data_IF_225080809063
#
_entry.id   IF_225080809063
#
_cell.length_a   1.000
_cell.length_b   1.000
_cell.length_c   1.000
_cell.angle_alpha   90.00
_cell.angle_beta   90.00
_cell.angle_gamma   90.00
#
_symmetry.space_group_name_H-M   'P 1'
#
loop_
_entity.id
_entity.type
_entity.pdbx_description
1 polymer ?
#
# COMPACT_ATOMS: atom_id res chain seq x y z
N UNK A 1 -12.12 22.95 12.98
CA UNK A 1 -11.67 24.27 12.76
C UNK A 1 -10.37 24.29 11.57
N UNK A 2 -11.14 24.43 10.66
CA UNK A 2 -9.83 24.42 9.46
C UNK A 2 -8.32 25.17 9.15
N UNK A 3 -8.84 26.57 9.89
CA UNK A 3 -7.77 27.41 10.50
C UNK A 3 -7.29 27.08 11.18
N UNK A 4 -7.12 26.99 12.02
CA UNK A 4 -6.22 26.17 13.20
C UNK A 4 -5.26 25.19 12.32
N UNK A 5 -6.01 24.08 11.97
CA UNK A 5 -5.11 22.68 10.79
C UNK A 5 -4.45 23.97 9.70
N UNK A 6 -4.73 25.01 9.30
CA UNK A 6 -3.65 25.21 8.34
C UNK A 6 -2.83 25.86 8.65
N UNK A 7 -2.77 27.15 10.24
CA UNK A 7 -1.77 27.13 10.64
C UNK A 7 -1.05 26.41 11.24
N UNK A 8 -1.00 24.93 11.56
CA UNK A 8 -0.31 24.04 12.38
C UNK A 8 0.21 24.00 10.84
N UNK A 9 -0.20 23.40 10.04
CA UNK A 9 0.15 22.61 8.55
C UNK A 9 1.62 24.02 7.67
N UNK A 10 1.82 24.96 8.29
CA UNK A 10 2.00 26.18 7.68
C UNK A 10 3.35 26.90 8.89
N UNK A 11 3.14 26.23 9.92
CA UNK A 11 4.43 26.33 11.20
C UNK A 11 5.02 24.82 10.61
N UNK A 12 4.47 23.36 10.34
CA UNK A 12 5.16 22.55 10.26
C UNK A 12 6.19 22.64 8.86
N UNK A 13 5.55 23.12 7.82
CA UNK A 13 6.20 23.62 6.33
C UNK A 13 7.58 24.77 6.77
N UNK A 14 7.22 25.27 7.72
CA UNK A 14 8.45 26.67 8.15
C UNK A 14 10.12 25.74 8.97
N UNK A 15 9.45 24.35 9.80
CA UNK A 15 10.15 23.56 10.48
C UNK A 15 11.02 22.71 9.49
N UNK A 16 9.98 22.05 8.33
CA UNK A 16 10.64 21.24 7.38
C UNK A 16 11.87 21.94 6.42
N UNK A 17 11.76 23.26 6.18
CA UNK A 17 12.38 24.58 5.60
C UNK A 17 14.12 24.63 6.28
N UNK A 18 13.81 24.88 7.91
CA UNK A 18 14.96 24.96 8.92
C UNK A 18 15.61 23.28 8.93
N UNK A 19 14.64 22.34 8.42
CA UNK A 19 15.72 21.16 8.58
C UNK A 19 16.05 21.26 7.45
N UNK A 20 15.79 21.25 6.43
CA UNK A 20 16.16 21.07 5.13
C UNK A 20 17.64 22.12 4.98
N UNK A 21 17.76 23.16 5.58
CA UNK A 21 18.79 23.85 5.58
C UNK A 21 20.04 23.61 6.46
N UNK A 22 19.46 23.32 7.81
CA UNK A 22 20.52 22.47 8.49
C UNK A 22 21.01 20.90 7.90
N UNK A 23 20.33 20.32 7.25
CA UNK A 23 20.84 19.08 6.20
C UNK A 23 21.91 19.56 5.20
N UNK A 24 21.07 20.88 4.24
CA UNK A 24 22.11 20.85 3.53
C UNK A 24 23.64 21.62 4.14
N UNK A 25 23.55 22.52 5.29
CA UNK A 25 24.90 22.92 5.83
C UNK A 25 25.52 21.11 6.64
N UNK A 26 25.02 20.69 6.66
CA UNK A 26 25.96 19.30 7.18
C UNK A 26 26.51 19.05 5.69
N UNK A 27 26.10 18.47 4.99
CA UNK A 27 26.36 18.06 3.71
C UNK A 27 27.96 18.38 3.06
N UNK A 28 27.51 19.81 3.73
CA UNK A 28 28.86 21.32 2.97
C UNK A 28 29.95 21.02 3.72
N UNK A 29 29.76 21.03 5.12
CA UNK A 29 30.56 20.32 6.20
C UNK A 29 30.96 19.02 6.18
N UNK A 30 30.52 18.08 5.37
CA UNK A 30 31.12 17.11 5.97
C UNK A 30 32.23 16.95 4.44
N UNK A 31 33.46 16.00 4.68
CA UNK A 31 34.43 15.96 3.23
C UNK A 31 33.84 14.69 2.65
N UNK A 32 34.38 14.59 1.31
CA UNK A 32 33.69 13.65 0.47
C UNK A 32 34.29 12.33 0.98
N UNK A 33 34.85 11.57 1.40
CA UNK A 33 35.10 10.61 2.17
C UNK A 33 34.49 10.32 3.46
N UNK A 34 33.83 11.08 4.09
CA UNK A 34 32.48 10.84 5.43
C UNK A 34 31.65 9.81 5.17
N UNK A 35 31.21 9.83 5.86
CA UNK A 35 29.99 9.09 6.52
C UNK A 35 28.79 10.42 6.64
N UNK A 36 27.58 10.50 5.93
CA UNK A 36 26.77 11.34 5.64
C UNK A 36 26.66 11.30 7.31
N UNK A 37 26.43 12.98 7.73
CA UNK A 37 26.14 12.92 8.97
C UNK A 37 24.30 12.70 8.73
N UNK A 38 23.91 12.88 10.34
CA UNK A 38 22.28 12.93 10.60
C UNK A 38 21.80 13.83 11.20
N UNK A 39 20.98 14.45 11.18
CA UNK A 39 20.35 15.90 11.82
C UNK A 39 21.37 16.73 12.67
N UNK A 40 21.92 16.29 13.82
CA UNK A 40 22.51 17.15 14.74
C UNK A 40 23.82 16.36 14.65
N UNK A 41 24.48 15.51 13.87
CA UNK A 41 25.73 15.75 14.00
C UNK A 41 25.84 13.75 13.18
N UNK A 42 27.36 13.61 13.71
CA UNK A 42 27.69 11.73 13.04
C UNK A 42 26.64 10.69 13.64
N UNK A 43 25.94 11.01 15.18
CA UNK A 43 25.08 10.15 15.50
C UNK A 43 24.02 10.21 15.61
N UNK A 44 23.21 8.92 15.29
CA UNK A 44 21.85 8.94 15.36
C UNK A 44 21.08 9.11 16.32
N UNK A 45 20.61 10.37 16.94
CA UNK A 45 19.82 11.11 18.12
C UNK A 45 18.85 11.00 17.98
N UNK A 46 17.88 11.55 19.47
CA UNK A 46 16.23 11.95 19.77
C UNK A 46 15.94 12.55 18.46
N UNK A 47 16.46 13.93 17.90
CA UNK A 47 16.10 14.59 16.78
C UNK A 47 15.55 13.87 15.84
N UNK A 48 16.94 12.82 15.28
CA UNK A 48 16.54 12.03 14.44
C UNK A 48 15.33 11.28 14.20
N UNK A 49 15.12 10.53 15.68
CA UNK A 49 13.88 9.33 16.19
C UNK A 49 12.44 10.17 15.57
N UNK A 50 12.37 11.78 16.01
CA UNK A 50 11.49 12.79 16.53
C UNK A 50 10.89 12.75 14.72
N UNK A 51 11.93 13.81 14.35
CA UNK A 51 12.31 14.31 13.04
C UNK A 51 11.39 12.68 11.80
N UNK A 52 12.09 11.49 11.97
CA UNK A 52 11.65 10.55 11.17
C UNK A 52 10.70 9.52 11.48
N UNK A 53 9.89 9.83 12.72
CA UNK A 53 8.45 9.41 12.93
C UNK A 53 7.30 10.75 12.11
N UNK A 54 7.85 11.93 12.57
CA UNK A 54 6.83 12.62 12.06
C UNK A 54 6.90 12.79 10.53
N UNK A 55 7.84 13.01 9.87
CA UNK A 55 8.16 12.67 7.99
C UNK A 55 6.95 11.33 7.75
N UNK A 56 7.44 9.96 8.42
CA UNK A 56 6.55 8.61 8.35
C UNK A 56 4.90 8.94 8.37
N UNK A 57 4.52 9.90 9.66
CA UNK A 57 3.34 9.81 9.77
C UNK A 57 2.75 11.42 8.84
N UNK A 58 3.18 12.07 8.28
CA UNK A 58 3.16 13.31 7.32
C UNK A 58 3.31 12.61 5.95
N UNK A 59 4.09 11.62 5.52
CA UNK A 59 3.35 10.27 4.49
C UNK A 59 2.14 9.65 4.29
N UNK A 60 2.59 9.22 5.68
CA UNK A 60 0.99 8.53 5.93
C UNK A 60 -0.29 9.21 5.62
N UNK A 61 -0.15 10.49 5.87
CA UNK A 61 -1.45 10.97 5.52
C UNK A 61 -2.01 11.94 4.51
N UNK A 62 -0.44 11.55 3.15
CA UNK A 62 -0.29 11.94 2.10
C UNK A 62 0.22 13.41 1.97
N UNK A 63 0.91 13.83 2.73
CA UNK A 63 1.06 15.05 2.84
C UNK A 63 2.78 15.47 2.41
N UNK A 64 3.12 14.08 2.33
CA UNK A 64 4.89 13.91 1.79
C UNK A 64 4.95 14.96 0.55
N UNK A 65 4.18 14.35 -0.61
CA UNK A 65 4.29 14.96 -1.91
C UNK A 65 4.47 16.31 -2.06
N UNK A 66 3.61 17.03 -0.98
CA UNK A 66 3.37 18.74 -1.24
C UNK A 66 4.91 18.88 -0.51
N UNK A 67 5.03 18.36 0.46
CA UNK A 67 6.29 18.96 1.57
C UNK A 67 7.80 18.57 1.63
N UNK A 68 8.00 17.48 0.83
CA UNK A 68 9.21 17.27 0.04
C UNK A 68 9.00 16.34 -1.37
N UNK A 69 10.25 16.24 -1.89
CA UNK A 69 9.83 15.23 -3.18
C UNK A 69 9.41 16.64 -4.29
N UNK A 70 9.72 15.57 -5.77
CA UNK A 70 9.70 16.29 -6.98
C UNK A 70 10.82 17.85 -6.93
N UNK A 71 11.70 17.50 -6.35
CA UNK A 71 12.79 18.75 -6.32
C UNK A 71 12.82 19.73 -5.61
N UNK A 72 11.30 19.11 -4.56
CA UNK A 72 11.18 20.46 -2.84
C UNK A 72 11.85 19.65 -2.12
N UNK A 73 13.18 20.58 -1.25
CA UNK A 73 13.72 19.69 0.10
C UNK A 73 14.37 18.36 -0.78
N UNK A 74 15.31 18.29 -1.64
CA UNK A 74 16.24 17.15 -1.52
C UNK A 74 17.05 16.30 -0.93
N UNK A 75 17.28 17.17 0.49
CA UNK A 75 18.05 16.69 1.60
C UNK A 75 17.22 15.75 2.32
N UNK A 76 16.26 16.33 2.55
CA UNK A 76 15.08 16.22 3.42
C UNK A 76 14.70 14.62 2.82
N UNK A 77 14.60 14.59 1.52
CA UNK A 77 14.05 13.29 0.57
C UNK A 77 15.27 12.22 0.66
N UNK A 78 16.41 12.78 0.73
CA UNK A 78 17.64 11.49 0.58
C UNK A 78 17.75 11.00 1.97
N UNK A 79 17.43 12.31 3.28
CA UNK A 79 17.29 11.66 4.77
C UNK A 79 16.42 10.65 5.00
N UNK A 80 15.52 11.11 4.02
CA UNK A 80 14.47 10.19 4.66
C UNK A 80 14.39 8.66 3.95
N UNK A 81 14.87 8.75 2.99
CA UNK A 81 14.95 7.65 2.50
C UNK A 81 16.36 6.88 3.16
N UNK A 82 17.38 7.10 3.62
CA UNK A 82 18.14 6.97 4.26
C UNK A 82 17.27 6.11 5.98
N UNK A 83 16.65 6.72 6.40
CA UNK A 83 15.82 6.31 7.49
C UNK A 83 14.83 5.47 7.70
N UNK A 84 14.40 4.86 6.18
CA UNK A 84 13.29 3.81 6.02
C UNK A 84 14.32 2.54 5.41
N UNK A 85 15.78 2.53 5.38
CA UNK A 85 16.68 1.53 4.80
C UNK A 85 16.83 1.28 6.63
N UNK A 86 16.80 1.70 7.62
CA UNK A 86 17.08 1.15 8.78
C UNK A 86 15.87 0.66 9.14
N UNK A 87 16.90 -0.95 9.76
CA UNK A 87 16.24 -2.16 9.94
C UNK A 87 14.92 -1.68 11.59
N UNK A 88 15.97 -1.09 12.62
CA UNK A 88 14.91 -0.16 13.79
C UNK A 88 13.65 0.41 13.71
N UNK A 89 14.14 1.00 12.53
CA UNK A 89 12.59 1.70 12.20
C UNK A 89 11.41 1.19 11.08
N UNK A 90 12.31 0.15 10.45
CA UNK A 90 11.17 -1.01 9.62
C UNK A 90 10.50 -2.15 10.80
N UNK A 91 10.96 -2.33 11.59
CA UNK A 91 10.85 -3.24 13.03
C UNK A 91 9.67 -2.53 13.63
N UNK A 92 9.33 -1.36 13.97
CA UNK A 92 8.35 -0.24 14.45
C UNK A 92 7.40 0.06 13.18
N UNK A 93 7.69 0.78 12.37
CA UNK A 93 6.93 1.23 11.42
C UNK A 93 6.32 -0.20 10.28
N UNK A 94 6.99 -0.93 9.53
CA UNK A 94 6.14 -1.84 9.13
C UNK A 94 4.81 -2.62 9.17
N UNK A 95 5.04 -2.56 10.73
CA UNK A 95 3.32 -2.69 10.85
C UNK A 95 2.34 -1.52 11.14
N UNK A 96 2.60 -0.45 10.50
CA UNK A 96 1.90 0.81 10.07
C UNK A 96 1.36 1.04 9.00
N UNK A 97 2.06 0.33 7.70
CA UNK A 97 1.30 0.32 6.85
C UNK A 97 0.28 -0.51 6.75
N UNK A 98 0.31 -1.77 7.64
CA UNK A 98 -0.73 -2.07 8.20
C UNK A 98 -2.00 -1.56 8.98
N UNK A 99 -1.68 -0.57 9.52
CA UNK A 99 -3.13 -0.21 10.05
C UNK A 99 -4.23 0.07 9.47
N UNK A 100 -3.85 1.21 8.23
CA UNK A 100 -5.19 0.91 7.59
C UNK A 100 -5.48 -0.19 6.41
N UNK A 101 -4.63 -1.17 6.51
CA UNK A 101 -4.92 -2.21 5.73
C UNK A 101 -5.73 -2.76 6.70
N UNK A 102 -4.85 -3.09 7.74
CA UNK A 102 -5.95 -3.80 8.76
C UNK A 102 -7.19 -3.22 9.47
N UNK A 103 -6.95 -1.67 9.52
CA UNK A 103 -8.74 -1.44 9.56
C UNK A 103 -9.75 -1.90 8.25
N UNK A 104 -9.13 -2.10 7.17
CA UNK A 104 -10.14 -2.29 5.62
C UNK A 104 -10.35 -3.27 5.39
N UNK A 105 -9.28 -3.87 5.94
CA UNK A 105 -8.69 -5.92 5.59
C UNK A 105 -9.84 -7.16 6.28
N UNK A 106 -10.21 -6.55 7.36
CA UNK A 106 -11.26 -7.56 8.41
C UNK A 106 -12.32 -7.23 7.53
N UNK A 107 -12.54 -6.01 7.04
CA UNK A 107 -14.03 -5.32 6.50
C UNK A 107 -14.27 -6.23 5.25
N UNK A 108 -13.16 -5.71 4.60
CA UNK A 108 -13.17 -6.36 2.85
C UNK A 108 -13.04 -7.36 2.76
N UNK A 109 -13.09 -8.68 3.97
CA UNK A 109 -12.51 -9.60 4.08
C UNK A 109 -14.40 -10.62 4.46
N UNK A 110 -14.56 -9.57 5.46
CA UNK A 110 -16.27 -10.08 6.13
C UNK A 110 -17.49 -9.76 5.02
N UNK A 111 -16.89 -8.82 4.06
CA UNK A 111 -17.78 -8.61 2.76
C UNK A 111 -17.55 -9.69 2.09
N UNK A 112 -16.35 -10.36 1.44
CA UNK A 112 -15.95 -11.04 0.49
C UNK A 112 -16.71 -12.49 1.23
N UNK A 113 -16.57 -12.83 2.52
CA UNK A 113 -17.16 -14.04 3.24
C UNK A 113 -18.66 -13.55 3.29
N UNK A 114 -19.02 -12.77 3.03
CA UNK A 114 -20.90 -12.28 3.18
C UNK A 114 -21.22 -12.72 1.84
N UNK A 115 -20.22 -12.34 1.05
CA UNK A 115 -20.66 -12.47 -0.48
C UNK A 115 -21.01 -13.73 -1.61
N UNK A 116 -19.68 -14.03 -0.90
CA UNK A 116 -19.39 -15.72 -1.20
C UNK A 116 -20.12 -16.58 -1.62
N UNK A 117 -20.89 -16.88 -0.79
CA UNK A 117 -22.25 -18.14 -0.54
C UNK A 117 -23.28 -17.59 -1.49
N UNK A 118 -23.54 -16.63 -2.45
CA UNK A 118 -24.54 -16.34 -3.11
C UNK A 118 -23.43 -16.41 -4.43
N UNK A 119 -22.01 -16.37 -4.86
CA UNK A 119 -21.78 -16.67 -5.99
C UNK A 119 -21.12 -18.11 -6.32
N UNK A 120 -20.79 -18.80 -5.51
CA UNK A 120 -20.66 -20.10 -5.37
C UNK A 120 -22.13 -21.02 -5.40
N UNK A 121 -23.25 -20.57 -5.03
CA UNK A 121 -24.37 -21.48 -4.95
C UNK A 121 -25.11 -20.93 -6.49
N UNK A 122 -25.04 -19.82 -6.99
CA UNK A 122 -25.20 -19.60 -8.58
C UNK A 122 -24.21 -20.32 -9.69
N UNK A 123 -23.20 -20.60 -9.48
CA UNK A 123 -22.28 -20.86 -10.47
C UNK A 123 -22.32 -22.16 -10.61
N UNK A 124 -22.30 -23.52 -8.55
CA UNK A 124 -22.57 -24.72 -8.80
C UNK A 124 -23.78 -25.46 -9.90
N UNK A 125 -25.32 -24.24 -9.33
CA UNK A 125 -26.61 -24.51 -10.05
C UNK A 125 -26.50 -24.77 -11.75
N UNK A 126 -25.84 -23.30 -12.28
CA UNK A 126 -25.62 -23.28 -13.63
C UNK A 126 -24.70 -24.18 -14.17
N UNK A 127 -23.51 -24.83 -13.78
CA UNK A 127 -22.58 -26.14 -14.14
C UNK A 127 -24.11 -27.48 -14.35
N UNK A 128 -24.75 -27.55 -12.90
CA UNK A 128 -25.24 -28.68 -12.59
C UNK A 128 -26.11 -28.41 -13.89
N UNK A 129 -27.57 -27.47 -13.97
CA UNK A 129 -28.21 -27.79 -14.86
C UNK A 129 -27.58 -27.64 -16.66
N UNK A 130 -26.45 -26.85 -17.13
CA UNK A 130 -25.68 -27.10 -18.14
C UNK A 130 -25.60 -28.79 -18.77
N UNK A 131 -24.82 -29.23 -17.27
CA UNK A 131 -24.56 -30.91 -17.48
C UNK A 131 -25.32 -31.33 -17.40
N UNK A 132 -26.58 -31.95 -17.09
CA UNK A 132 -28.07 -32.05 -17.30
C UNK A 132 -28.34 -32.29 -18.63
N UNK A 133 -28.72 -30.86 -19.05
CA UNK A 133 -28.89 -30.58 -20.70
C UNK A 133 -27.93 -31.42 -21.45
N UNK A 134 -26.45 -30.94 -21.69
CA UNK A 134 -25.43 -31.62 -22.34
C UNK A 134 -25.95 -33.09 -22.30
N UNK A 135 -26.13 -33.95 -21.29
CA UNK A 135 -26.57 -35.41 -21.02
C UNK A 135 -27.84 -35.97 -22.21
N UNK A 136 -29.08 -35.00 -21.77
CA UNK A 136 -30.30 -35.64 -21.73
C UNK A 136 -29.81 -35.51 -23.70
N UNK A 137 -29.22 -34.43 -24.31
CA UNK A 137 -28.88 -34.23 -25.84
C UNK A 137 -27.81 -35.16 -26.22
N UNK A 138 -26.96 -35.54 -25.59
CA UNK A 138 -26.40 -36.98 -25.77
C UNK A 138 -27.09 -38.20 -25.51
N UNK A 139 -27.80 -38.42 -24.91
CA UNK A 139 -28.93 -39.12 -24.96
C UNK A 139 -29.99 -39.12 -26.17
N UNK A 140 -30.16 -38.13 -26.31
CA UNK A 140 -31.21 -38.20 -27.72
C UNK A 140 -30.29 -38.66 -28.80
N UNK A 141 -29.03 -37.86 -29.22
CA UNK A 141 -28.20 -38.22 -30.17
C UNK A 141 -28.51 -39.51 -30.45
N UNK A 142 -27.61 -39.97 -29.76
CA UNK A 142 -27.56 -41.74 -29.59
C UNK A 142 -28.51 -42.72 -29.76
N UNK A 143 -29.72 -42.19 -29.71
CA UNK A 143 -31.18 -42.67 -29.33
C UNK A 143 -31.52 -42.54 -31.33
N UNK A 144 -31.17 -40.89 -31.25
CA UNK A 144 -31.80 -41.30 -33.17
C UNK A 144 -30.77 -41.74 -33.88
N UNK A 145 -29.31 -41.79 -33.52
CA UNK A 145 -28.77 -42.51 -34.41
C UNK A 145 -29.10 -44.08 -34.58
N UNK A 146 -29.17 -44.68 -33.38
CA UNK A 146 -29.51 -45.92 -33.00
C UNK A 146 -31.13 -46.13 -33.86
N UNK A 147 -31.84 -45.12 -33.88
CA UNK A 147 -33.14 -45.33 -34.36
C UNK A 147 -32.88 -45.26 -36.47
N UNK A 148 -32.28 -44.46 -36.87
CA UNK A 148 -31.69 -44.40 -38.16
C UNK A 148 -30.98 -45.65 -38.56
N UNK A 149 -30.29 -45.98 -37.40
CA UNK A 149 -29.67 -47.76 -38.04
C UNK A 149 -30.87 -48.34 -38.26
N UNK A 150 -31.38 -48.82 -37.68
CA UNK A 150 -32.48 -50.01 -37.32
C UNK A 150 -34.12 -49.75 -38.65
N UNK A 151 -33.84 -48.30 -39.45
CA UNK A 151 -34.67 -48.28 -40.29
C UNK A 151 -33.92 -48.49 -41.79
N UNK A 152 -32.68 -48.78 -41.74
CA UNK A 152 -31.41 -48.72 -42.76
C UNK A 152 -31.05 -50.42 -42.81
N UNK A 153 -31.59 -51.30 -41.90
CA UNK A 153 -31.50 -52.81 -42.21
C UNK A 153 -32.54 -52.99 -42.20
#
# INVERSE_FOLDING_TARGET
NIKYLQKILDELEKVLDQVETELQRRNEETPENGHQPWLCGEFFSLADVSLAVTLHRLKFIGLARRSWGNGKRPNLEVYYDRVLKRQTFHKVLGHVNNILISAVLPTAFRVAKKRAPKVFGTTLLAGFLAGIAYFAFMCARKRFANLLLSIRG
#
